data_IF_054838549887
#
_entry.id   IF_054838549887
#
_cell.length_a   1.000
_cell.length_b   1.000
_cell.length_c   1.000
_cell.angle_alpha   90.00
_cell.angle_beta   90.00
_cell.angle_gamma   90.00
#
_symmetry.space_group_name_H-M   'P 1'
#
loop_
_entity.id
_entity.type
_entity.pdbx_description
1 polymer ?
#
# COMPACT_ATOMS: atom_id res chain seq x y z
N UNK A 1 3.60 0.44 -17.56
CA UNK A 1 4.14 1.23 -16.05
C UNK A 1 2.81 1.64 -15.47
N UNK A 2 2.09 2.54 -16.35
CA UNK A 2 0.54 3.15 -15.75
C UNK A 2 -0.25 2.43 -14.85
N UNK A 3 -0.29 0.74 -15.19
CA UNK A 3 -1.52 0.08 -15.26
C UNK A 3 -1.46 -0.48 -13.75
N UNK A 4 0.22 -0.66 -13.56
CA UNK A 4 0.37 -1.11 -11.75
C UNK A 4 0.57 0.16 -11.16
N UNK A 5 0.54 1.14 -11.18
CA UNK A 5 0.93 2.58 -10.93
C UNK A 5 -1.22 3.08 -9.99
N UNK A 6 -1.78 2.66 -11.08
CA UNK A 6 -3.13 2.85 -11.18
C UNK A 6 -3.66 1.75 -9.95
N UNK A 7 -3.29 0.52 -10.20
CA UNK A 7 -3.94 -0.73 -9.35
C UNK A 7 -3.10 -1.12 -8.57
N UNK A 8 -2.27 -0.14 -7.58
CA UNK A 8 -1.81 0.25 -5.87
C UNK A 8 -2.31 1.34 -5.80
N UNK A 9 -2.60 2.59 -6.66
CA UNK A 9 -3.65 3.81 -5.76
C UNK A 9 -4.58 3.63 -5.80
N UNK A 10 -5.22 2.88 -6.47
CA UNK A 10 -6.95 2.20 -5.87
C UNK A 10 -6.89 1.11 -4.97
N UNK A 11 -5.92 0.24 -4.89
CA UNK A 11 -6.02 -0.59 -3.76
C UNK A 11 -5.43 0.27 -2.16
N UNK A 12 -5.09 1.62 -2.45
CA UNK A 12 -4.50 2.11 -1.34
C UNK A 12 -6.12 2.77 -0.75
N UNK A 13 -6.77 3.46 -1.74
CA UNK A 13 -8.21 3.87 -1.70
C UNK A 13 -8.99 2.87 -1.34
N UNK A 14 -9.38 1.78 -1.25
CA UNK A 14 -9.94 0.55 -1.06
C UNK A 14 -9.36 0.44 0.78
N UNK A 15 -8.52 0.91 1.14
CA UNK A 15 -8.24 0.38 3.08
C UNK A 15 -10.07 1.06 3.80
N UNK A 16 -10.04 2.28 3.34
CA UNK A 16 -11.19 2.78 3.92
C UNK A 16 -12.62 1.74 3.96
N UNK A 17 -12.80 1.25 3.44
CA UNK A 17 -13.94 -0.12 2.35
C UNK A 17 -13.70 -1.28 3.41
N UNK A 18 -12.01 -1.38 3.79
CA UNK A 18 -12.19 -2.91 4.11
C UNK A 18 -11.94 -2.46 5.66
N UNK A 19 -11.67 -1.53 6.38
CA UNK A 19 -11.66 -1.01 7.93
C UNK A 19 -13.37 -0.74 8.19
N UNK A 20 -14.53 -0.24 7.86
CA UNK A 20 -15.76 -0.30 7.26
C UNK A 20 -15.95 -1.64 7.66
N UNK A 21 -15.59 -2.74 6.76
CA UNK A 21 -15.91 -4.02 6.62
C UNK A 21 -15.70 -4.91 7.65
N UNK A 22 -13.94 -4.44 8.37
CA UNK A 22 -13.81 -5.30 9.70
C UNK A 22 -14.48 -4.98 10.70
N UNK A 23 -15.18 -3.44 10.43
CA UNK A 23 -15.98 -2.47 11.55
C UNK A 23 -17.33 -3.79 12.32
N UNK A 24 -17.52 -3.91 10.77
CA UNK A 24 -19.11 -4.47 10.69
C UNK A 24 -19.24 -6.20 11.50
N UNK A 25 -18.07 -6.72 10.60
CA UNK A 25 -18.18 -8.32 10.52
C UNK A 25 -17.41 -8.52 11.83
N UNK A 26 -16.19 -8.21 12.55
CA UNK A 26 -15.65 -7.99 13.63
C UNK A 26 -14.42 -9.23 13.11
N UNK A 27 -14.28 -8.89 11.67
CA UNK A 27 -12.60 -9.80 11.48
C UNK A 27 -11.80 -9.08 11.24
N UNK A 28 -10.78 -9.04 12.06
CA UNK A 28 -9.13 -8.17 11.76
C UNK A 28 -8.47 -8.96 10.95
N UNK A 29 -8.80 -10.33 10.55
CA UNK A 29 -7.88 -11.31 9.42
C UNK A 29 -7.75 -10.44 7.82
N UNK A 30 -9.02 -9.73 7.72
CA UNK A 30 -9.51 -8.88 6.63
C UNK A 30 -8.06 -8.05 6.62
N UNK A 31 -7.76 -7.38 7.56
CA UNK A 31 -6.71 -5.95 7.77
C UNK A 31 -5.50 -7.07 7.12
N UNK A 32 -5.16 -8.01 8.11
CA UNK A 32 -3.98 -8.97 7.61
C UNK A 32 -3.73 -9.58 5.80
N UNK A 33 -5.11 -9.87 5.28
CA UNK A 33 -5.23 -10.08 4.19
C UNK A 33 -4.81 -8.64 2.90
N UNK A 34 -5.47 -8.07 3.20
CA UNK A 34 -5.63 -6.49 2.73
C UNK A 34 -3.67 -6.28 2.61
N UNK A 35 -2.95 -5.67 3.35
CA UNK A 35 -1.76 -5.62 3.60
C UNK A 35 -0.83 -6.40 3.19
N UNK A 36 -1.70 -7.88 2.85
CA UNK A 36 -0.71 -8.51 2.50
C UNK A 36 -0.29 -8.61 0.51
N UNK A 37 -2.48 -8.29 0.16
CA UNK A 37 -2.17 -7.73 -1.33
C UNK A 37 -1.53 -6.87 -1.62
N UNK A 38 -1.40 -5.46 -0.68
CA UNK A 38 -0.95 -4.28 -1.21
C UNK A 38 0.27 -4.25 -1.05
N UNK A 39 0.79 -5.24 -0.43
CA UNK A 39 2.28 -5.83 -0.35
C UNK A 39 3.01 -6.36 -1.68
N UNK A 40 2.21 -7.28 -1.82
CA UNK A 40 1.83 -7.77 -3.66
C UNK A 40 2.67 -6.75 -4.72
N UNK A 41 1.73 -6.10 -4.25
CA UNK A 41 0.79 -5.06 -5.65
C UNK A 41 1.86 -3.83 -5.73
N UNK A 42 3.20 -3.54 -4.42
CA UNK A 42 3.72 -2.67 -4.50
C UNK A 42 5.21 -3.36 -5.69
N UNK A 43 5.18 -4.65 -4.80
CA UNK A 43 6.42 -5.28 -5.02
C UNK A 43 6.31 -5.38 -6.87
N UNK A 44 5.31 -5.41 -7.32
CA UNK A 44 4.71 -5.59 -8.71
C UNK A 44 5.02 -3.98 -9.64
N UNK A 45 4.32 -2.74 -8.82
CA UNK A 45 4.72 -1.75 -9.45
C UNK A 45 6.47 -1.40 -9.47
N UNK A 46 6.87 -1.77 -8.34
CA UNK A 46 8.33 -2.18 -7.58
C UNK A 46 9.12 -2.63 -9.15
N UNK A 47 8.62 -3.62 -9.58
CA UNK A 47 9.27 -4.41 -10.76
C UNK A 47 9.10 -3.99 -12.00
N UNK A 48 7.81 -3.15 -12.06
CA UNK A 48 7.56 -2.75 -13.70
C UNK A 48 7.97 -1.22 -13.95
N UNK A 49 7.93 -0.27 -12.61
CA UNK A 49 7.95 1.11 -12.79
C UNK A 49 9.80 1.54 -11.85
N UNK A 50 10.60 1.35 -13.20
CA UNK A 50 11.73 2.35 -12.51
C UNK A 50 11.78 3.58 -11.57
N UNK A 51 12.12 3.10 -10.33
CA UNK A 51 11.93 4.99 -9.52
C UNK A 51 12.91 5.80 -9.84
N UNK A 52 13.98 4.57 -9.65
CA UNK A 52 15.46 4.97 -9.34
C UNK A 52 15.73 6.15 -10.72
N UNK A 53 15.65 5.78 -11.84
CA UNK A 53 16.29 6.20 -13.25
C UNK A 53 14.90 6.98 -13.96
N UNK A 54 13.65 7.14 -13.10
CA UNK A 54 12.42 8.02 -13.92
C UNK A 54 13.11 9.56 -14.14
N UNK A 55 13.00 10.08 -15.32
CA UNK A 55 12.94 11.33 -14.90
C UNK A 55 11.62 12.46 -14.22
N UNK A 56 11.64 13.77 -14.45
CA UNK A 56 10.78 14.13 -13.56
C UNK A 56 9.78 14.99 -14.46
N UNK A 57 8.74 14.70 -14.37
CA UNK A 57 7.99 14.84 -12.50
C UNK A 57 6.96 13.50 -12.44
N UNK A 58 7.90 12.38 -13.42
CA UNK A 58 7.21 10.72 -12.74
C UNK A 58 8.21 10.36 -11.81
N UNK A 59 9.45 10.68 -11.29
CA UNK A 59 10.07 9.94 -10.17
C UNK A 59 9.50 10.58 -9.10
N UNK A 60 9.15 11.89 -9.21
CA UNK A 60 8.37 12.62 -7.71
C UNK A 60 6.83 11.58 -7.60
N UNK A 61 6.05 11.74 -8.72
CA UNK A 61 4.94 11.11 -8.63
C UNK A 61 5.33 9.41 -7.95
N UNK A 62 6.39 8.56 -8.44
CA UNK A 62 6.38 7.09 -8.29
C UNK A 62 6.77 7.29 -6.37
N UNK A 63 7.83 8.24 -6.30
CA UNK A 63 8.08 8.36 -4.94
C UNK A 63 6.83 8.60 -3.88
N UNK A 64 6.02 9.74 -4.06
CA UNK A 64 5.04 9.92 -3.87
C UNK A 64 4.06 8.65 -3.29
N UNK A 65 3.78 8.20 -4.05
CA UNK A 65 3.29 6.55 -4.35
C UNK A 65 3.54 5.62 -3.27
N UNK A 66 4.74 4.94 -3.36
CA UNK A 66 5.65 4.61 -2.73
C UNK A 66 5.48 4.47 -1.11
N UNK A 67 5.68 6.04 -0.52
CA UNK A 67 5.55 6.61 0.62
C UNK A 67 4.39 6.99 0.78
N UNK A 68 3.09 6.32 0.34
CA UNK A 68 1.54 6.46 0.49
C UNK A 68 1.41 4.96 0.85
N UNK A 69 1.85 4.04 0.14
CA UNK A 69 1.99 2.14 0.33
C UNK A 69 2.81 2.19 1.49
N UNK A 70 3.68 3.02 2.06
CA UNK A 70 4.26 2.38 3.54
C UNK A 70 3.46 3.26 4.18
N UNK A 71 3.04 4.60 4.25
CA UNK A 71 1.93 4.70 5.49
C UNK A 71 0.99 3.82 5.65
N UNK A 72 0.10 3.80 4.83
CA UNK A 72 -0.64 2.84 4.46
C UNK A 72 -0.82 1.47 5.56
N UNK A 73 0.47 0.90 5.01
CA UNK A 73 0.98 -0.42 5.80
C UNK A 73 0.58 -0.21 7.23
N UNK A 74 1.64 1.13 7.35
CA UNK A 74 1.92 1.40 9.31
C UNK A 74 0.50 1.16 9.65
N UNK A 75 -0.26 2.55 8.60
CA UNK A 75 -1.61 2.47 9.27
C UNK A 75 -2.17 1.17 9.50
N UNK A 76 -2.40 0.19 8.87
CA UNK A 76 -2.98 -1.28 8.82
C UNK A 76 -2.27 -2.03 10.23
N UNK A 77 -1.05 -2.39 9.95
CA UNK A 77 -0.57 -3.10 11.51
C UNK A 77 -0.48 -2.37 12.56
N UNK A 78 -0.60 -0.70 12.78
CA UNK A 78 -1.43 -0.05 14.01
C UNK A 78 -1.94 -0.35 14.55
N UNK A 79 -3.49 -0.41 13.73
CA UNK A 79 -4.67 -0.76 13.41
C UNK A 79 -4.98 -2.49 14.26
N UNK A 80 -3.93 -3.00 13.92
CA UNK A 80 -3.53 -4.31 14.16
C UNK A 80 -2.88 -4.66 16.07
N UNK A 81 -2.34 -3.55 16.82
CA UNK A 81 -1.28 -3.47 17.56
C UNK A 81 -0.18 -3.93 16.88
N UNK A 82 0.25 -4.10 16.08
CA UNK A 82 1.94 -4.37 15.35
C UNK A 82 2.39 -3.29 15.26
N UNK A 83 3.48 -2.99 16.33
CA UNK A 83 4.74 -2.30 16.21
C UNK A 83 5.39 -2.59 14.75
N UNK A 84 5.25 -1.51 14.17
CA UNK A 84 6.17 -1.52 12.57
C UNK A 84 7.56 -1.09 13.05
N UNK A 85 8.48 -1.67 12.65
CA UNK A 85 9.97 -1.73 12.74
C UNK A 85 10.22 -0.55 11.95
N UNK A 86 10.95 0.55 11.97
CA UNK A 86 11.56 1.42 10.73
C UNK A 86 12.17 1.24 9.80
N UNK A 87 12.94 -0.14 10.01
CA UNK A 87 14.09 -0.52 9.35
C UNK A 87 13.96 -2.07 9.75
N UNK A 88 13.67 -2.55 8.52
CA UNK A 88 14.17 -3.94 8.63
C UNK A 88 15.62 -4.62 8.00
#
# INVERSE_FOLDING_TARGET
SEVAELALAKHILQLEEIIKEVETNLLPNRICLYLFELSQKFNQFYEQCDILNAAEPQKTSRLILADLTARTIKLGLSLLGINVLARM
#
